data_IF_974747998328
#
_entry.id   IF_974747998328
#
_cell.length_a   1.000
_cell.length_b   1.000
_cell.length_c   1.000
_cell.angle_alpha   90.00
_cell.angle_beta   90.00
_cell.angle_gamma   90.00
#
_symmetry.space_group_name_H-M   'P 1'
#
loop_
_entity.id
_entity.type
_entity.pdbx_description
1 polymer ?
#
# COMPACT_ATOMS: atom_id res chain seq x y z
N UNK A 1 15.67 -7.42 0.45
CA UNK A 1 14.91 -7.67 -1.12
C UNK A 1 13.19 -7.32 -1.23
N UNK A 2 12.50 -7.96 -0.24
CA UNK A 2 10.96 -7.97 -0.01
C UNK A 2 10.77 -6.50 0.03
N UNK A 3 11.03 -5.79 0.77
CA UNK A 3 11.19 -4.21 1.00
C UNK A 3 11.44 -3.32 0.15
N UNK A 4 12.64 -3.78 -1.03
CA UNK A 4 13.06 -3.29 -2.18
C UNK A 4 11.92 -3.98 -3.21
N UNK A 5 11.65 -4.27 -3.83
CA UNK A 5 10.83 -4.59 -4.30
C UNK A 5 8.80 -4.44 -4.03
N UNK A 6 8.87 -3.94 -3.02
CA UNK A 6 7.59 -3.21 -2.57
C UNK A 6 7.73 -2.21 -2.46
N UNK A 7 8.94 -1.67 -2.45
CA UNK A 7 9.43 0.00 -2.81
C UNK A 7 9.44 0.52 -3.97
N UNK A 8 9.94 -0.31 -5.39
CA UNK A 8 10.22 -0.07 -6.16
C UNK A 8 8.88 -0.89 -7.17
N UNK A 9 8.02 -1.58 -6.95
CA UNK A 9 6.46 -1.71 -7.60
C UNK A 9 5.49 -0.95 -7.09
N UNK A 10 5.37 -0.66 -5.56
CA UNK A 10 4.15 -0.21 -5.45
C UNK A 10 3.84 0.84 -4.44
N UNK A 11 4.92 1.25 -4.30
CA UNK A 11 5.02 2.99 -3.97
C UNK A 11 4.45 3.68 -4.96
N UNK A 12 4.96 3.45 -6.56
CA UNK A 12 4.21 3.68 -7.73
C UNK A 12 2.95 3.85 -7.80
N UNK A 13 2.42 3.01 -7.11
CA UNK A 13 0.48 2.88 -7.41
C UNK A 13 0.28 3.95 -5.96
N UNK A 14 1.04 3.94 -4.53
CA UNK A 14 0.43 5.06 -3.69
C UNK A 14 1.06 6.07 -4.88
N UNK A 15 1.78 6.54 -5.33
CA UNK A 15 1.79 8.03 -6.37
C UNK A 15 0.88 8.17 -7.08
N UNK A 16 0.11 6.94 -8.09
CA UNK A 16 -0.88 7.38 -8.62
C UNK A 16 -2.27 7.86 -7.92
N UNK A 17 -2.12 7.71 -6.77
CA UNK A 17 -3.45 8.08 -6.14
C UNK A 17 -3.18 9.66 -6.11
N UNK A 18 -1.99 10.45 -6.04
CA UNK A 18 -1.80 11.80 -6.00
C UNK A 18 -1.82 11.94 -7.25
N UNK A 19 -1.24 11.42 -8.80
CA UNK A 19 -1.56 11.92 -10.10
C UNK A 19 -2.84 11.79 -10.30
N UNK A 20 -3.76 10.95 -9.84
CA UNK A 20 -5.24 11.05 -9.74
C UNK A 20 -5.79 12.29 -8.86
N UNK A 21 -5.24 12.79 -8.18
CA UNK A 21 -5.64 14.14 -7.28
C UNK A 21 -6.28 13.27 -6.18
N UNK A 22 -6.61 12.17 -5.99
CA UNK A 22 -6.89 12.01 -4.43
C UNK A 22 -5.55 11.82 -3.08
N UNK A 23 -5.13 12.77 -2.64
CA UNK A 23 -3.86 13.20 -2.04
C UNK A 23 -4.48 12.14 -0.49
N UNK A 24 -5.47 11.99 0.11
CA UNK A 24 -5.94 11.64 1.45
C UNK A 24 -5.76 10.17 0.99
N UNK A 25 -6.32 9.34 0.05
CA UNK A 25 -6.11 7.63 -0.56
C UNK A 25 -4.51 7.46 -0.60
N UNK A 26 -3.58 8.64 -1.39
CA UNK A 26 -2.25 8.06 -1.33
C UNK A 26 -1.64 8.57 0.00
N UNK A 27 -1.39 9.43 0.41
CA UNK A 27 -1.55 9.85 2.26
C UNK A 27 -1.72 8.65 3.20
N UNK A 28 -2.63 8.21 3.08
CA UNK A 28 -3.22 6.76 4.29
C UNK A 28 -2.54 5.88 3.17
N UNK A 29 -2.46 5.29 2.04
CA UNK A 29 -1.80 4.43 1.83
C UNK A 29 -0.20 4.03 2.17
N UNK A 30 0.68 5.82 2.47
CA UNK A 30 2.02 5.91 2.64
C UNK A 30 2.14 5.35 4.26
N UNK A 31 1.08 6.19 5.02
CA UNK A 31 0.74 5.86 6.21
C UNK A 31 0.84 4.43 7.07
N UNK A 32 -0.02 3.81 6.13
CA UNK A 32 -0.21 2.46 6.59
C UNK A 32 1.32 1.43 6.16
N UNK A 33 1.97 1.84 5.16
CA UNK A 33 3.18 1.41 4.80
C UNK A 33 4.09 1.91 5.71
N UNK A 34 3.98 2.36 6.16
CA UNK A 34 5.45 3.83 6.80
C UNK A 34 4.63 2.74 8.54
N UNK A 35 3.84 2.27 8.70
CA UNK A 35 3.03 2.23 10.29
C UNK A 35 3.43 0.36 10.20
N UNK A 36 2.94 0.00 9.07
CA UNK A 36 3.24 -1.21 9.13
C UNK A 36 4.38 -1.66 8.79
N UNK A 37 5.69 -1.47 8.66
CA UNK A 37 6.75 -1.85 8.35
C UNK A 37 7.18 -1.44 9.73
N UNK A 38 7.21 -0.25 10.86
CA UNK A 38 7.49 0.18 12.05
C UNK A 38 7.18 -1.18 12.83
N UNK A 39 5.84 -1.25 12.96
CA UNK A 39 5.43 -2.46 13.82
C UNK A 39 5.66 -3.80 13.51
N UNK A 40 5.76 -4.01 12.39
CA UNK A 40 6.77 -5.34 11.94
C UNK A 40 7.96 -5.49 12.37
N UNK A 41 8.91 -4.39 12.41
CA UNK A 41 10.26 -3.93 12.83
C UNK A 41 10.46 -4.34 14.36
N UNK A 42 9.08 -3.82 15.38
CA UNK A 42 9.22 -3.62 16.82
C UNK A 42 8.38 -5.40 16.86
N UNK A 43 7.66 -5.80 16.30
CA UNK A 43 7.26 -7.31 16.64
C UNK A 43 8.20 -8.26 16.21
N UNK A 44 9.45 -8.25 15.63
CA UNK A 44 10.04 -8.78 14.85
C UNK A 44 11.12 -9.80 15.70
N UNK A 45 11.94 -9.24 16.78
CA UNK A 45 12.01 -9.90 17.92
C UNK A 45 11.26 -11.16 18.54
N UNK A 46 10.03 -10.55 18.81
CA UNK A 46 9.00 -11.46 19.47
C UNK A 46 9.03 -12.59 18.22
N UNK A 47 8.42 -12.78 17.00
CA UNK A 47 9.02 -13.56 16.16
C UNK A 47 9.94 -14.57 16.30
N UNK A 48 11.38 -13.96 16.55
CA UNK A 48 12.51 -15.00 17.66
C UNK A 48 12.33 -15.17 18.17
N UNK A 49 12.50 -14.88 19.35
CA UNK A 49 12.74 -14.84 20.57
C UNK A 49 11.29 -15.33 21.53
N UNK A 50 9.99 -15.41 20.71
CA UNK A 50 8.96 -15.22 21.66
C UNK A 50 8.52 -14.23 22.78
N UNK A 51 7.08 -14.10 22.96
CA UNK A 51 6.73 -13.39 24.26
C UNK A 51 5.89 -12.25 23.45
N UNK A 52 5.20 -11.30 24.31
CA UNK A 52 4.13 -10.09 23.90
C UNK A 52 4.32 -9.52 22.66
N UNK A 53 5.20 -9.21 22.30
CA UNK A 53 6.07 -8.40 20.94
C UNK A 53 5.58 -9.09 19.70
N UNK A 54 5.03 -10.87 19.91
CA UNK A 54 4.68 -11.59 18.59
C UNK A 54 3.19 -10.92 17.70
N UNK A 55 2.11 -10.48 18.78
CA UNK A 55 1.24 -9.80 18.94
C UNK A 55 1.60 -8.65 17.93
N UNK A 56 2.38 -7.60 18.26
CA UNK A 56 2.44 -6.26 17.30
C UNK A 56 3.46 -7.08 15.85
N UNK A 57 3.95 -7.82 16.03
CA UNK A 57 4.72 -8.43 14.60
C UNK A 57 2.99 -8.70 13.85
N UNK A 58 2.17 -9.59 14.46
CA UNK A 58 1.08 -9.89 13.50
C UNK A 58 -0.11 -8.82 12.90
N UNK A 59 0.04 -7.97 13.99
CA UNK A 59 -1.10 -6.57 13.85
C UNK A 59 -0.19 -5.95 12.19
N UNK A 60 1.16 -5.71 12.43
CA UNK A 60 2.25 -5.30 11.25
C UNK A 60 1.82 -6.08 10.30
N UNK A 61 2.08 -7.07 10.42
CA UNK A 61 1.57 -7.91 8.93
C UNK A 61 0.07 -8.03 8.57
N UNK A 62 -0.75 -8.14 9.30
CA UNK A 62 -2.19 -7.91 8.67
C UNK A 62 -2.58 -6.29 8.03
N UNK A 63 -1.74 -5.30 8.68
CA UNK A 63 -1.45 -3.43 8.00
C UNK A 63 -0.62 -4.11 6.78
N UNK A 64 0.18 -4.41 6.88
CA UNK A 64 0.87 -4.81 5.16
C UNK A 64 0.24 -5.38 4.31
N UNK A 65 -0.62 -6.36 4.47
CA UNK A 65 -1.39 -7.42 4.15
C UNK A 65 -2.79 -6.95 3.36
N UNK A 66 -3.24 -6.21 4.11
CA UNK A 66 -4.21 -4.93 3.93
C UNK A 66 -3.98 -3.91 3.07
N UNK A 67 -2.96 -2.97 3.07
CA UNK A 67 -2.35 -2.60 2.07
C UNK A 67 -2.22 -3.23 0.71
N UNK A 68 -1.44 -4.17 1.12
CA UNK A 68 -1.10 -4.82 -0.51
C UNK A 68 -2.36 -4.99 -1.16
N UNK A 69 -3.55 -6.04 -0.80
CA UNK A 69 -4.61 -5.99 -1.37
C UNK A 69 -5.48 -4.78 -1.88
N UNK A 70 -5.35 -3.50 -0.80
CA UNK A 70 -6.09 -2.40 -1.39
C UNK A 70 -5.03 -1.76 -2.78
N UNK A 71 -3.84 -1.84 -2.37
CA UNK A 71 -3.41 -1.09 -3.87
C UNK A 71 -2.81 -2.12 -5.01
N UNK A 72 -3.50 -3.34 -4.83
CA UNK A 72 -3.83 -4.47 -5.56
C UNK A 72 -5.70 -4.09 -6.35
N UNK A 73 -6.18 -3.88 -5.31
CA UNK A 73 -8.30 -3.63 -5.94
C UNK A 73 -7.91 -1.98 -7.06
N UNK A 74 -6.99 -1.18 -6.26
CA UNK A 74 -6.89 0.41 -7.42
C UNK A 74 -6.03 0.04 -8.11
N UNK A 75 -5.11 -0.98 -8.64
CA UNK A 75 -4.39 -1.66 -9.86
C UNK A 75 -5.64 -1.69 -10.78
N UNK A 76 -6.54 -2.93 -10.23
CA UNK A 76 -7.13 -3.26 -11.17
C UNK A 76 -7.91 -2.11 -11.37
N UNK A 77 -9.11 -1.63 -10.42
CA UNK A 77 -9.73 -0.54 -10.75
C UNK A 77 -8.87 0.71 -11.81
N UNK A 78 -7.93 1.11 -11.92
CA UNK A 78 -7.15 1.64 -12.93
C UNK A 78 -7.21 1.20 -14.10
N UNK A 79 -6.91 -0.28 -14.22
CA UNK A 79 -6.52 -1.10 -15.63
C UNK A 79 -7.95 -1.15 -16.37
N UNK A 80 -8.74 -1.36 -15.70
CA UNK A 80 -10.46 -1.56 -15.98
C UNK A 80 -10.95 0.32 -16.15
N UNK A 81 -10.92 1.24 -15.49
CA UNK A 81 -10.74 2.58 -15.57
C UNK A 81 -11.84 2.42 -14.60
N UNK A 82 -12.56 2.25 -13.78
CA UNK A 82 -13.50 2.18 -13.00
C UNK A 82 -12.74 3.19 -11.98
N UNK A 83 -11.49 3.40 -11.41
CA UNK A 83 -11.19 4.76 -11.13
C UNK A 83 -10.49 5.87 -11.78
N UNK A 84 -11.57 6.91 -11.68
CA UNK A 84 -10.57 8.01 -12.69
C UNK A 84 -10.35 8.83 -12.05
N UNK A 85 -9.13 9.72 -12.39
CA UNK A 85 -8.94 11.17 -11.80
C UNK A 85 -9.66 12.14 -11.70
N UNK A 86 -9.69 12.62 -10.50
CA UNK A 86 -11.11 13.44 -9.78
C UNK A 86 -11.35 14.60 -10.61
N UNK A 87 -11.08 15.05 -11.15
CA UNK A 87 -10.67 16.07 -12.33
C UNK A 87 -11.40 15.79 -13.66
N UNK A 88 -11.27 14.23 -14.04
CA UNK A 88 -10.96 14.42 -15.91
C UNK A 88 -11.17 12.93 -15.89
N UNK A 89 -11.26 12.52 -17.44
CA UNK A 89 -11.08 11.05 -17.53
C UNK A 89 -10.06 10.73 -18.39
N UNK A 90 -10.03 9.40 -18.10
CA UNK A 90 -8.45 8.76 -19.09
C UNK A 90 -9.04 8.81 -20.75
N UNK A 91 -8.32 9.34 -21.20
CA UNK A 91 -7.87 9.58 -23.02
C UNK A 91 -8.33 8.05 -23.21
N UNK A 92 -9.38 8.11 -24.82
CA UNK A 92 -9.69 6.88 -25.29
C UNK A 92 -8.84 6.93 -25.95
N UNK A 93 -8.14 5.68 -26.05
CA UNK A 93 -7.07 5.20 -26.95
C UNK A 93 -7.19 5.44 -28.65
N UNK A 94 -7.08 6.68 -29.44
CA UNK A 94 -7.48 6.53 -30.59
C UNK A 94 -6.55 5.62 -31.59
N UNK A 95 -7.67 4.66 -31.62
CA UNK A 95 -6.95 3.44 -32.32
C UNK A 95 -6.78 3.96 -33.81
#
# INVERSE_FOLDING_TARGET
MLLALLSITYVPFSLHNFYLGYYGRGAAAIALLVVGVALLFVGWPGFLFGGSLTAIGYVGLAMLGGWLLWQVSDFIRIITRDLQPKNGSYAKKSA
#
